data_IF_412144670145
#
_entry.id   IF_412144670145
#
_cell.length_a   1.000
_cell.length_b   1.000
_cell.length_c   1.000
_cell.angle_alpha   90.00
_cell.angle_beta   90.00
_cell.angle_gamma   90.00
#
_symmetry.space_group_name_H-M   'P 1'
#
loop_
_entity.id
_entity.type
_entity.pdbx_description
1 polymer ?
#
# COMPACT_ATOMS: atom_id res chain seq x y z
N UNK A 1 11.59 -28.15 3.41
CA UNK A 1 10.56 -28.12 3.48
C UNK A 1 9.71 -27.16 4.43
N UNK A 2 10.04 -25.66 4.47
CA UNK A 2 9.57 -24.85 5.89
C UNK A 2 8.25 -24.24 5.15
N UNK A 3 7.29 -24.92 5.63
CA UNK A 3 5.63 -23.99 5.84
C UNK A 3 6.15 -22.64 5.82
N UNK A 4 5.55 -22.03 5.03
CA UNK A 4 5.57 -20.45 4.82
C UNK A 4 4.60 -20.26 5.64
N UNK A 5 4.92 -19.86 6.88
CA UNK A 5 3.33 -19.44 7.95
C UNK A 5 2.98 -18.13 7.04
N UNK A 6 1.68 -18.00 7.09
CA UNK A 6 0.50 -17.28 7.22
C UNK A 6 0.92 -15.63 7.65
N UNK A 7 1.50 -14.88 7.47
CA UNK A 7 1.95 -13.83 7.52
C UNK A 7 0.45 -12.75 8.07
N UNK A 8 -0.44 -13.09 9.02
CA UNK A 8 -1.49 -12.02 9.52
C UNK A 8 -0.55 -11.09 10.07
N UNK A 9 -1.03 -9.92 9.36
CA UNK A 9 -0.71 -8.60 9.82
C UNK A 9 -1.42 -8.33 10.92
N UNK A 10 -1.38 -7.83 12.41
CA UNK A 10 -2.52 -7.66 13.45
C UNK A 10 -3.11 -6.89 12.83
N UNK A 11 -2.72 -6.01 11.88
CA UNK A 11 -4.03 -4.30 11.36
C UNK A 11 -5.42 -5.30 10.64
N UNK A 12 -5.16 -6.42 10.51
CA UNK A 12 -6.37 -7.40 9.40
C UNK A 12 -7.39 -7.62 10.39
N UNK A 13 -7.30 -7.67 11.89
CA UNK A 13 -8.17 -7.83 12.80
C UNK A 13 -9.05 -6.50 12.74
N UNK A 14 -10.71 -7.03 12.78
CA UNK A 14 -11.90 -6.14 12.76
C UNK A 14 -11.54 -5.38 13.91
N UNK A 15 -11.53 -4.38 14.71
CA UNK A 15 -11.22 -3.21 15.75
C UNK A 15 -13.10 -3.79 16.13
N UNK A 16 -13.33 -4.51 16.87
CA UNK A 16 -14.41 -5.05 17.14
C UNK A 16 -15.18 -4.45 18.88
N UNK A 17 -13.88 -2.90 19.33
CA UNK A 17 -14.01 -2.19 20.56
C UNK A 17 -15.15 -1.25 20.66
N UNK A 18 -15.22 -0.92 22.16
CA UNK A 18 -16.51 -0.08 22.31
C UNK A 18 -15.70 1.38 21.60
N UNK A 19 -16.18 1.75 20.45
CA UNK A 19 -15.57 2.62 19.65
C UNK A 19 -15.45 2.18 18.16
N UNK A 20 -15.46 1.31 17.90
CA UNK A 20 -14.73 0.55 16.48
C UNK A 20 -16.73 1.25 15.58
N UNK A 21 -16.20 2.13 14.35
CA UNK A 21 -16.86 2.32 13.62
C UNK A 21 -17.86 0.94 12.81
N UNK A 22 -19.01 1.33 12.67
CA UNK A 22 -19.91 0.43 11.93
C UNK A 22 -19.08 0.10 10.29
N UNK A 23 -19.53 -1.18 9.70
CA UNK A 23 -18.84 -1.98 9.03
C UNK A 23 -19.15 -0.92 7.56
N UNK A 24 -20.31 0.00 7.33
CA UNK A 24 -20.85 0.59 6.74
C UNK A 24 -20.32 1.90 6.40
N UNK A 25 -19.94 2.36 7.77
CA UNK A 25 -18.64 3.65 7.35
C UNK A 25 -17.60 3.43 6.93
N UNK A 26 -17.13 2.43 7.71
CA UNK A 26 -15.69 1.89 7.21
C UNK A 26 -15.54 1.72 5.82
N UNK A 27 -16.65 1.26 4.90
CA UNK A 27 -16.69 1.00 3.71
C UNK A 27 -17.12 2.49 2.73
N UNK A 28 -17.57 2.91 3.03
CA UNK A 28 -18.11 4.36 2.88
C UNK A 28 -16.66 5.25 2.71
N UNK A 29 -16.07 5.02 3.99
CA UNK A 29 -14.63 6.13 3.44
C UNK A 29 -13.69 5.27 2.86
N UNK A 30 -13.98 4.00 2.62
CA UNK A 30 -13.06 3.15 1.98
C UNK A 30 -13.49 3.80 0.49
N UNK A 31 -14.64 3.79 0.03
CA UNK A 31 -14.82 3.60 -1.62
C UNK A 31 -14.70 5.70 -1.83
N UNK A 32 -14.64 6.34 -0.54
CA UNK A 32 -13.86 8.09 -0.93
C UNK A 32 -12.61 7.99 -1.56
N UNK A 33 -11.68 6.79 -1.18
CA UNK A 33 -10.64 6.92 -1.45
C UNK A 33 -10.23 6.19 -2.72
N UNK A 34 -10.40 4.55 -2.95
CA UNK A 34 -10.44 4.10 -4.04
C UNK A 34 -11.30 3.54 -4.92
N UNK A 35 -12.40 4.26 -4.47
CA UNK A 35 -14.30 3.76 -4.97
C UNK A 35 -14.67 2.21 -4.74
N UNK A 36 -15.88 2.41 -5.56
CA UNK A 36 -16.63 1.03 -4.99
C UNK A 36 -16.14 0.09 -5.73
N UNK A 37 -15.10 -0.34 -6.40
CA UNK A 37 -14.74 -1.33 -6.25
C UNK A 37 -12.87 -1.46 -6.58
N UNK A 38 -12.46 -2.10 -5.31
CA UNK A 38 -11.09 -2.15 -5.14
C UNK A 38 -10.39 -3.20 -6.01
N UNK A 39 -9.21 -3.00 -6.67
CA UNK A 39 -8.48 -3.67 -7.69
C UNK A 39 -8.32 -4.85 -7.39
N UNK A 40 -7.89 -5.83 -8.46
CA UNK A 40 -7.87 -7.27 -7.86
C UNK A 40 -6.58 -7.23 -7.82
N UNK A 41 -5.70 -6.18 -7.93
CA UNK A 41 -3.67 -5.79 -8.13
C UNK A 41 -3.58 -5.21 -7.14
N UNK A 42 -2.47 -5.05 -6.50
CA UNK A 42 -1.42 -3.97 -6.12
C UNK A 42 -0.80 -3.59 -7.06
N UNK A 43 -0.30 -2.10 -6.88
CA UNK A 43 1.16 -1.54 -7.31
C UNK A 43 1.89 -2.34 -8.38
N UNK A 44 2.48 -3.08 -6.78
CA UNK A 44 3.83 -3.65 -6.70
C UNK A 44 3.05 -4.70 -7.73
N UNK A 45 2.11 -5.61 -8.24
CA UNK A 45 1.96 -6.78 -9.07
C UNK A 45 1.92 -6.09 -10.32
N UNK A 46 1.88 -4.97 -10.77
CA UNK A 46 1.88 -4.68 -12.24
C UNK A 46 3.52 -4.92 -12.54
N UNK A 47 3.74 -5.10 -13.72
CA UNK A 47 5.30 -5.29 -14.61
C UNK A 47 5.19 -3.85 -14.46
N UNK A 48 6.68 -3.68 -14.40
CA UNK A 48 7.23 -2.13 -14.23
C UNK A 48 6.41 -1.47 -15.10
N UNK A 49 5.49 -0.23 -15.65
CA UNK A 49 5.96 0.40 -16.85
C UNK A 49 7.39 1.06 -17.03
N UNK A 50 6.93 1.27 -18.66
CA UNK A 50 8.67 1.32 -18.79
C UNK A 50 8.91 2.82 -18.71
N UNK A 51 9.95 3.34 -17.65
CA UNK A 51 10.42 4.20 -17.58
C UNK A 51 10.11 5.33 -17.97
N UNK A 52 9.62 6.12 -17.61
CA UNK A 52 9.25 7.50 -18.14
C UNK A 52 10.41 8.65 -17.84
N UNK A 53 11.42 8.52 -18.64
CA UNK A 53 12.70 8.56 -18.80
C UNK A 53 13.10 10.28 -17.69
N UNK A 54 14.22 10.41 -17.36
CA UNK A 54 15.01 11.55 -16.81
C UNK A 54 14.57 11.60 -15.89
N UNK A 55 12.90 11.67 -15.36
CA UNK A 55 12.75 12.43 -14.15
C UNK A 55 12.90 11.59 -13.25
N UNK A 56 12.67 10.49 -12.83
CA UNK A 56 12.99 9.39 -12.08
C UNK A 56 14.67 9.50 -11.04
N UNK A 57 15.51 9.49 -11.94
CA UNK A 57 16.94 9.39 -12.16
C UNK A 57 17.32 10.80 -11.10
N UNK A 58 16.45 11.68 -12.06
CA UNK A 58 17.49 13.02 -11.16
C UNK A 58 16.31 13.23 -9.89
N UNK A 59 15.64 13.17 -9.55
CA UNK A 59 15.08 13.11 -8.27
C UNK A 59 15.45 12.05 -7.52
N UNK A 60 15.63 10.87 -7.95
CA UNK A 60 15.99 9.97 -6.97
C UNK A 60 17.69 10.44 -6.91
N UNK A 61 19.04 10.75 -7.48
CA UNK A 61 20.10 11.87 -7.34
C UNK A 61 19.87 12.79 -6.46
N UNK A 62 18.98 13.31 -6.19
CA UNK A 62 18.73 14.58 -5.30
C UNK A 62 18.54 14.25 -3.65
N UNK A 63 18.40 12.65 -3.72
CA UNK A 63 17.73 11.60 -2.58
C UNK A 63 19.30 11.46 -1.61
N UNK A 64 20.19 11.78 -2.47
CA UNK A 64 21.45 10.82 -1.83
C UNK A 64 21.95 11.96 -0.48
N UNK A 65 21.91 11.00 0.67
CA UNK A 65 22.52 11.64 1.75
C UNK A 65 23.65 12.45 1.75
N UNK A 66 24.52 13.47 2.25
CA UNK A 66 25.36 14.15 2.13
C UNK A 66 27.26 13.58 2.75
N UNK A 67 26.60 12.63 3.40
CA UNK A 67 27.32 11.81 3.95
C UNK A 67 27.84 10.41 3.91
N UNK A 68 27.17 10.21 2.22
CA UNK A 68 27.83 9.00 1.38
C UNK A 68 29.40 9.25 0.82
N UNK A 69 29.88 9.07 1.51
CA UNK A 69 31.85 9.71 0.87
C UNK A 69 32.24 8.42 1.96
#
# INVERSE_FOLDING_TARGET
MTAMGDERTPDDTPDDGPGAEPDWARRKRLADVFGDVLPETTGDDRAPREPTGDRDDEWLQRQVPPHHG
#
